data_IF_265295421937
#
_entry.id   IF_265295421937
#
_cell.length_a   1.000
_cell.length_b   1.000
_cell.length_c   1.000
_cell.angle_alpha   90.00
_cell.angle_beta   90.00
_cell.angle_gamma   90.00
#
_symmetry.space_group_name_H-M   'P 1'
#
loop_
_entity.id
_entity.type
_entity.pdbx_description
1 polymer ?
#
# COMPACT_ATOMS: atom_id res chain seq x y z
N UNK A 1 -17.11 11.75 -11.91
CA UNK A 1 -16.03 11.52 -12.16
C UNK A 1 -14.36 12.49 -11.96
N UNK A 2 -15.30 14.27 -12.01
CA UNK A 2 -14.90 15.20 -11.69
C UNK A 2 -13.44 14.62 -10.53
N UNK A 3 -13.40 14.32 -9.34
CA UNK A 3 -12.45 13.84 -8.33
C UNK A 3 -11.25 12.88 -9.16
N UNK A 4 -11.39 12.33 -9.80
CA UNK A 4 -10.30 11.20 -10.40
C UNK A 4 -9.57 12.44 -11.33
N UNK A 5 -10.36 13.01 -12.16
CA UNK A 5 -9.47 14.20 -13.04
C UNK A 5 -8.93 15.16 -12.92
N UNK A 6 -9.44 15.98 -11.24
CA UNK A 6 -8.94 16.98 -10.27
C UNK A 6 -7.56 16.20 -9.38
N UNK A 7 -7.62 15.29 -8.85
CA UNK A 7 -6.11 13.96 -8.84
C UNK A 7 -5.42 13.80 -9.46
N UNK A 8 -5.20 13.59 -11.20
CA UNK A 8 -4.37 13.64 -12.27
C UNK A 8 -3.87 14.67 -12.42
N UNK A 9 -4.64 15.96 -12.20
CA UNK A 9 -4.12 16.94 -12.79
C UNK A 9 -3.61 17.69 -11.32
N UNK A 10 -3.58 17.11 -10.11
CA UNK A 10 -2.79 17.22 -9.04
C UNK A 10 -1.47 16.38 -8.78
N UNK A 11 -1.08 15.36 -10.22
CA UNK A 11 0.09 14.54 -10.59
C UNK A 11 -0.04 13.16 -9.09
N UNK A 12 -1.20 12.97 -8.37
CA UNK A 12 -1.55 12.49 -7.71
C UNK A 12 -1.15 10.53 -8.64
N UNK A 13 -0.09 9.87 -8.01
CA UNK A 13 -0.27 8.46 -8.47
C UNK A 13 -1.23 7.07 -8.62
N UNK A 14 -1.94 7.49 -7.10
CA UNK A 14 -3.21 6.78 -6.73
C UNK A 14 -4.21 7.74 -6.56
N UNK A 15 -5.37 8.01 -7.10
CA UNK A 15 -6.33 8.57 -6.77
C UNK A 15 -7.55 7.88 -6.30
N UNK A 16 -8.06 7.95 -4.89
CA UNK A 16 -9.22 7.27 -4.80
C UNK A 16 -10.34 7.85 -4.27
N UNK A 17 -11.44 8.34 -4.87
CA UNK A 17 -12.57 9.37 -4.74
C UNK A 17 -13.27 9.26 -3.51
N UNK A 18 -13.32 7.81 -3.04
CA UNK A 18 -14.25 7.65 -2.11
C UNK A 18 -12.98 7.12 -0.63
N UNK A 19 -12.23 7.29 -0.71
CA UNK A 19 -11.59 7.53 0.96
C UNK A 19 -11.49 8.70 1.28
N UNK A 20 -11.98 9.11 2.55
CA UNK A 20 -12.48 9.89 3.43
C UNK A 20 -10.81 10.71 4.38
N UNK A 21 -9.68 9.49 4.37
CA UNK A 21 -8.62 10.12 4.84
C UNK A 21 -7.90 8.98 4.09
N UNK A 22 -6.85 9.84 3.65
CA UNK A 22 -5.76 9.61 2.54
C UNK A 22 -4.52 8.75 3.36
N UNK A 23 -4.21 9.28 5.14
CA UNK A 23 -3.53 8.27 5.52
C UNK A 23 -3.61 7.01 5.95
N UNK A 24 -5.12 6.32 5.73
CA UNK A 24 -5.27 5.20 5.42
C UNK A 24 -4.56 4.31 4.18
N UNK A 25 -4.63 5.24 3.26
CA UNK A 25 -3.90 4.45 2.11
C UNK A 25 -2.66 4.80 2.54
N UNK A 26 -1.77 5.70 2.73
CA UNK A 26 -0.48 5.44 3.30
C UNK A 26 -0.03 4.52 4.57
N UNK A 27 -0.97 3.87 5.29
CA UNK A 27 -0.45 3.02 6.13
C UNK A 27 -0.98 1.61 5.56
N UNK A 28 -1.70 1.26 4.51
CA UNK A 28 -1.59 0.35 3.57
C UNK A 28 -0.09 -0.05 2.97
N UNK A 29 0.22 1.10 2.61
CA UNK A 29 0.91 1.19 1.46
C UNK A 29 2.38 1.13 2.43
N UNK A 30 2.59 1.30 3.39
CA UNK A 30 3.71 1.03 3.96
C UNK A 30 4.05 -0.61 4.74
N UNK A 31 3.08 -0.49 5.44
CA UNK A 31 2.33 -1.84 5.99
C UNK A 31 3.03 -3.13 4.72
N UNK A 32 2.42 -2.73 3.40
CA UNK A 32 2.81 -3.68 2.16
C UNK A 32 4.47 -3.77 1.82
N UNK A 33 4.86 -2.57 2.03
CA UNK A 33 6.58 -2.05 1.69
C UNK A 33 6.96 -3.11 2.79
N UNK A 34 6.89 -2.76 4.10
CA UNK A 34 7.53 -3.12 5.15
C UNK A 34 7.94 -5.36 5.10
N UNK A 35 6.42 -5.59 4.44
CA UNK A 35 6.06 -7.13 4.56
C UNK A 35 7.56 -7.75 3.26
N UNK A 36 8.01 -6.91 2.37
CA UNK A 36 8.93 -7.20 0.96
C UNK A 36 10.51 -7.41 1.52
N UNK A 37 11.29 -7.19 2.65
CA UNK A 37 12.09 -8.08 2.91
C UNK A 37 12.01 -9.28 3.43
N UNK A 38 11.11 -9.77 4.21
CA UNK A 38 10.40 -10.92 4.67
C UNK A 38 9.72 -11.61 3.67
N UNK A 39 9.53 -11.61 2.61
CA UNK A 39 8.65 -12.38 1.68
C UNK A 39 9.37 -13.55 0.73
N UNK A 40 10.75 -13.29 0.63
CA UNK A 40 11.31 -14.14 -0.27
C UNK A 40 12.96 -14.65 0.44
N UNK A 41 12.46 -15.25 1.61
CA UNK A 41 13.62 -15.99 2.29
C UNK A 41 14.07 -17.18 1.50
N UNK A 42 15.25 -17.91 1.90
CA UNK A 42 15.34 -19.46 0.92
C UNK A 42 15.41 -20.32 1.97
N UNK A 43 14.53 -20.14 3.10
CA UNK A 43 14.26 -20.76 4.45
C UNK A 43 13.12 -20.41 4.68
N UNK A 44 12.07 -21.46 5.59
CA UNK A 44 10.67 -20.75 6.29
C UNK A 44 11.18 -20.45 7.27
N UNK A 45 10.16 -19.74 7.68
CA UNK A 45 9.84 -18.71 8.66
C UNK A 45 10.34 -19.86 10.01
N UNK A 46 10.58 -19.07 11.19
CA UNK A 46 10.67 -19.52 12.08
C UNK A 46 9.64 -20.25 12.87
N UNK A 47 8.34 -20.01 12.47
CA UNK A 47 6.85 -19.85 12.85
C UNK A 47 6.27 -21.68 12.62
N UNK A 48 7.55 -21.91 11.82
CA UNK A 48 7.34 -23.62 10.73
C UNK A 48 8.08 -24.70 11.29
N UNK A 49 9.33 -24.16 12.06
CA UNK A 49 10.18 -25.33 12.80
C UNK A 49 9.43 -26.10 14.09
N UNK A 50 8.93 -27.27 13.53
CA UNK A 50 8.53 -28.06 15.20
C UNK A 50 9.14 -28.41 15.98
#
# INVERSE_FOLDING_TARGET
VDAALAGLDQGEAVTIPSLPDVADWERLTAARRAMGPNLSRDHAAERYRS
#
